data_IF_006076623352
#
_entry.id   IF_006076623352
#
_cell.length_a   1.000
_cell.length_b   1.000
_cell.length_c   1.000
_cell.angle_alpha   90.00
_cell.angle_beta   90.00
_cell.angle_gamma   90.00
#
_symmetry.space_group_name_H-M   'P 1'
#
loop_
_entity.id
_entity.type
_entity.pdbx_description
1 polymer ?
#
# COMPACT_ATOMS: atom_id res chain seq x y z
N UNK A 1 -19.61 -3.61 -20.63
CA UNK A 1 -18.13 -3.22 -20.17
C UNK A 1 -17.48 -4.40 -19.49
N UNK A 2 -17.31 -3.32 -17.74
CA UNK A 2 -16.55 -3.70 -16.99
C UNK A 2 -17.36 -4.68 -16.06
N UNK A 3 -18.44 -5.23 -16.60
CA UNK A 3 -18.18 -7.34 -16.31
C UNK A 3 -17.33 -8.23 -16.32
N UNK A 4 -17.17 -7.58 -18.04
CA UNK A 4 -16.07 -8.40 -18.08
C UNK A 4 -14.47 -8.44 -17.92
N UNK A 5 -14.17 -7.50 -17.82
CA UNK A 5 -12.54 -7.25 -17.09
C UNK A 5 -12.69 -7.78 -15.74
N UNK A 6 -13.42 -8.24 -15.04
CA UNK A 6 -13.57 -8.82 -13.46
C UNK A 6 -13.38 -10.26 -13.80
N UNK A 7 -14.16 -10.71 -14.98
CA UNK A 7 -14.17 -12.16 -15.30
C UNK A 7 -12.50 -12.65 -16.11
N UNK A 8 -12.33 -11.25 -16.60
CA UNK A 8 -10.88 -12.39 -16.95
C UNK A 8 -9.92 -11.90 -16.42
N UNK A 9 -9.89 -11.29 -14.77
CA UNK A 9 -8.71 -11.45 -13.99
C UNK A 9 -9.11 -12.74 -13.12
N UNK A 10 -10.30 -12.89 -12.81
CA UNK A 10 -10.53 -13.80 -12.42
C UNK A 10 -9.92 -15.77 -13.10
N UNK A 11 -10.04 -15.62 -14.69
CA UNK A 11 -9.18 -16.71 -15.57
C UNK A 11 -8.20 -17.08 -15.27
N UNK A 12 -6.97 -15.75 -15.29
CA UNK A 12 -5.77 -15.92 -15.38
C UNK A 12 -4.79 -16.30 -13.53
N UNK A 13 -5.85 -16.74 -12.87
CA UNK A 13 -5.18 -16.84 -11.68
C UNK A 13 -5.39 -18.62 -11.36
N UNK A 14 -6.23 -19.33 -12.74
CA UNK A 14 -6.25 -20.66 -12.69
C UNK A 14 -5.23 -21.96 -13.47
N UNK A 15 -4.15 -21.16 -14.15
CA UNK A 15 -3.23 -21.56 -14.98
C UNK A 15 -1.97 -21.85 -13.45
N UNK A 16 -1.47 -23.22 -13.36
CA UNK A 16 -0.57 -24.00 -12.90
C UNK A 16 0.43 -22.73 -12.46
N UNK A 17 0.61 -22.44 -11.31
CA UNK A 17 1.94 -21.56 -10.99
C UNK A 17 2.88 -21.76 -10.75
N UNK A 18 3.93 -21.66 -11.60
CA UNK A 18 5.20 -22.18 -11.43
C UNK A 18 5.65 -20.75 -10.67
N UNK A 19 6.75 -21.86 -9.23
CA UNK A 19 7.06 -21.04 -8.26
C UNK A 19 7.00 -19.27 -7.89
N UNK A 20 6.05 -18.99 -7.55
CA UNK A 20 5.65 -17.76 -7.28
C UNK A 20 7.00 -17.65 -5.94
N UNK A 21 7.60 -16.65 -5.78
CA UNK A 21 7.84 -16.36 -4.55
C UNK A 21 7.38 -15.53 -3.36
N UNK A 22 7.10 -16.52 -1.92
CA UNK A 22 6.30 -15.24 -0.68
C UNK A 22 7.52 -15.14 0.03
N UNK A 23 7.77 -13.90 0.35
CA UNK A 23 8.36 -12.78 0.82
C UNK A 23 7.35 -12.24 2.14
N UNK A 24 7.61 -13.21 3.54
CA UNK A 24 6.85 -12.53 4.61
C UNK A 24 8.04 -11.54 5.05
N UNK A 25 7.53 -10.19 5.82
CA UNK A 25 7.80 -9.31 6.61
C UNK A 25 7.49 -8.95 7.78
N UNK A 26 7.89 -7.98 8.46
CA UNK A 26 7.26 -7.40 9.03
C UNK A 26 7.85 -6.32 10.00
N UNK A 27 7.89 -5.40 10.81
CA UNK A 27 8.44 -4.29 11.70
C UNK A 27 7.70 -4.15 12.87
N UNK A 28 8.31 -4.08 14.40
CA UNK A 28 8.30 -4.00 15.38
C UNK A 28 8.21 -2.59 15.92
N UNK A 29 7.68 -1.08 16.01
CA UNK A 29 7.99 0.04 16.05
C UNK A 29 7.51 0.21 17.44
N UNK A 30 8.42 0.84 18.20
CA UNK A 30 7.71 1.47 19.51
C UNK A 30 8.37 2.61 19.61
N UNK A 31 7.36 3.24 20.26
CA UNK A 31 8.04 5.07 20.67
C UNK A 31 8.06 5.00 22.37
N UNK A 32 8.99 5.60 22.93
CA UNK A 32 9.28 6.05 24.08
C UNK A 32 8.77 7.46 24.49
N UNK A 33 8.01 7.96 25.32
CA UNK A 33 8.15 9.38 25.24
C UNK A 33 7.86 9.94 26.53
N UNK A 34 8.52 11.09 26.97
CA UNK A 34 7.87 11.80 28.68
C UNK A 34 7.22 13.15 28.03
N UNK A 35 5.95 12.87 27.98
CA UNK A 35 4.73 14.11 28.10
C UNK A 35 4.29 14.42 29.32
N UNK A 36 3.66 15.92 29.43
CA UNK A 36 3.17 16.58 30.50
C UNK A 36 1.87 16.01 30.05
N UNK A 37 0.65 16.41 31.29
CA UNK A 37 -0.81 16.47 31.13
C UNK A 37 -1.06 18.20 30.90
N UNK A 38 -2.35 18.37 30.66
CA UNK A 38 -2.88 19.41 31.04
C UNK A 38 -2.28 20.44 32.49
N UNK A 39 -2.37 19.52 33.67
CA UNK A 39 -1.73 19.98 34.21
C UNK A 39 -0.26 20.57 35.10
N UNK A 40 0.35 19.84 34.09
CA UNK A 40 1.97 19.92 34.38
C UNK A 40 2.57 18.96 34.82
N UNK A 41 1.78 18.29 35.07
CA UNK A 41 2.32 16.03 36.16
C UNK A 41 2.93 15.53 34.55
N UNK A 42 4.55 15.34 34.59
CA UNK A 42 5.34 14.50 33.46
C UNK A 42 5.02 13.20 33.59
N UNK A 43 4.83 12.25 32.77
CA UNK A 43 4.39 10.67 32.51
C UNK A 43 5.34 10.42 31.48
N UNK A 44 5.44 9.32 31.68
CA UNK A 44 6.33 8.49 30.89
C UNK A 44 5.04 7.09 29.68
N UNK A 45 5.26 7.40 28.44
CA UNK A 45 4.13 6.56 27.52
C UNK A 45 5.49 5.78 26.46
N UNK A 46 5.11 4.25 26.57
CA UNK A 46 5.17 3.81 25.33
C UNK A 46 4.16 3.61 24.47
N UNK A 47 4.73 3.69 23.12
CA UNK A 47 3.67 3.63 22.24
C UNK A 47 3.50 2.89 21.03
N UNK A 48 2.94 2.22 20.15
CA UNK A 48 3.49 1.55 18.84
C UNK A 48 3.38 2.91 18.14
N UNK A 49 4.11 2.49 17.21
CA UNK A 49 4.65 3.59 16.17
C UNK A 49 4.19 2.88 14.94
N UNK A 50 3.49 2.30 14.62
CA UNK A 50 3.11 2.08 13.03
C UNK A 50 3.82 0.53 12.92
N UNK A 51 3.33 -0.54 13.94
CA UNK A 51 4.05 -1.65 13.65
C UNK A 51 3.11 -2.44 12.67
N UNK A 52 3.89 -3.45 11.69
CA UNK A 52 2.98 -4.21 10.57
C UNK A 52 3.25 -5.53 10.74
N UNK A 53 3.11 -6.42 10.01
CA UNK A 53 3.21 -7.22 9.28
C UNK A 53 2.66 -7.37 7.76
N UNK A 54 3.03 -8.58 6.81
CA UNK A 54 3.13 -8.53 5.59
C UNK A 54 3.49 -9.18 4.79
N UNK A 55 3.28 -10.01 3.55
CA UNK A 55 3.85 -10.37 2.77
C UNK A 55 3.55 -10.21 1.29
N UNK A 56 4.28 -10.06 0.31
CA UNK A 56 5.06 -10.25 -0.57
C UNK A 56 4.70 -11.08 -1.51
N UNK A 57 4.36 -11.24 -2.83
CA UNK A 57 3.65 -12.32 -3.31
C UNK A 57 4.65 -12.00 -4.98
N UNK A 58 5.43 -12.40 -5.47
CA UNK A 58 5.99 -12.22 -6.79
C UNK A 58 6.50 -13.35 -7.85
N UNK A 59 6.22 -13.38 -8.91
CA UNK A 59 6.60 -14.09 -9.62
C UNK A 59 5.48 -14.74 -9.68
N UNK A 60 4.05 -14.74 -9.90
CA UNK A 60 3.08 -15.46 -9.84
C UNK A 60 2.98 -15.43 -11.32
N UNK A 61 3.26 -16.69 -12.73
CA UNK A 61 3.64 -16.81 -13.62
C UNK A 61 3.41 -17.98 -13.88
N UNK A 62 4.09 -18.31 -15.25
CA UNK A 62 4.06 -19.62 -15.96
C UNK A 62 5.95 -19.33 -16.83
N UNK A 63 6.71 -20.42 -16.78
CA UNK A 63 8.02 -19.98 -17.02
C UNK A 63 8.00 -18.97 -18.09
N UNK A 64 8.65 -18.44 -18.80
CA UNK A 64 8.98 -17.84 -20.68
C UNK A 64 7.85 -16.98 -20.69
N UNK A 65 6.83 -16.29 -20.27
CA UNK A 65 6.07 -15.89 -20.28
C UNK A 65 6.61 -14.20 -19.79
N UNK A 66 5.96 -13.44 -20.71
CA UNK A 66 6.50 -11.86 -20.65
C UNK A 66 5.69 -11.28 -19.54
N UNK A 67 4.99 -11.46 -18.90
CA UNK A 67 3.22 -10.60 -18.25
C UNK A 67 4.02 -11.68 -16.89
N UNK A 68 3.93 -11.34 -15.61
CA UNK A 68 3.86 -12.08 -14.04
C UNK A 68 2.99 -11.25 -13.78
N UNK A 69 2.27 -12.12 -12.87
CA UNK A 69 1.73 -11.40 -11.43
C UNK A 69 2.27 -11.42 -10.27
N UNK A 70 1.95 -9.99 -9.43
CA UNK A 70 2.26 -9.91 -8.13
C UNK A 70 0.84 -9.69 -7.18
N UNK A 71 1.70 -10.15 -5.80
CA UNK A 71 0.28 -9.56 -4.80
C UNK A 71 0.85 -8.98 -3.61
N UNK A 72 0.22 -8.04 -2.62
CA UNK A 72 0.84 -7.66 -1.60
C UNK A 72 -0.21 -7.05 -0.53
N UNK A 73 0.09 -8.31 0.53
CA UNK A 73 -1.26 -7.86 1.69
C UNK A 73 0.15 -7.40 2.91
N UNK A 74 -0.61 -6.39 3.26
CA UNK A 74 0.56 -5.62 4.93
C UNK A 74 -1.16 -5.22 5.47
N UNK A 75 -1.01 -5.62 6.87
CA UNK A 75 -1.78 -5.40 8.27
C UNK A 75 -0.60 -4.37 9.28
N UNK A 76 -1.59 -3.46 9.91
CA UNK A 76 -0.82 -2.89 10.65
C UNK A 76 -1.30 -3.57 12.15
N UNK A 77 -0.33 -3.96 12.86
CA UNK A 77 -0.69 -4.45 14.13
C UNK A 77 -0.40 -3.60 15.44
N UNK A 78 -1.75 -3.07 16.48
CA UNK A 78 -1.77 -2.51 17.23
C UNK A 78 -1.59 -3.56 18.42
N UNK A 79 0.04 -2.65 19.03
CA UNK A 79 0.56 -3.49 20.18
C UNK A 79 0.38 -3.06 21.20
N UNK A 80 0.04 -1.86 21.57
CA UNK A 80 0.34 -0.51 22.55
C UNK A 80 -1.48 -0.57 23.75
N UNK A 81 -2.43 -0.81 22.63
CA UNK A 81 -4.38 -0.54 23.26
C UNK A 81 -4.68 -1.74 23.07
N UNK A 82 -5.43 -1.79 24.57
CA UNK A 82 -6.18 -3.22 24.65
C UNK A 82 -7.55 -2.90 24.59
N UNK A 83 -7.90 -1.61 24.11
CA UNK A 83 -9.28 -1.67 23.87
C UNK A 83 -10.04 -1.14 22.09
N UNK A 84 -8.88 -1.58 21.52
CA UNK A 84 -9.31 -1.23 20.00
C UNK A 84 -9.22 -2.12 18.90
N UNK A 85 -9.24 -2.40 17.87
CA UNK A 85 -8.66 -3.52 16.59
C UNK A 85 -7.26 -3.82 16.72
N UNK A 86 -6.55 -5.16 17.10
CA UNK A 86 -4.93 -4.96 16.70
C UNK A 86 -4.83 -4.94 15.65
N UNK A 87 -5.64 -5.27 14.57
CA UNK A 87 -5.11 -5.26 13.07
C UNK A 87 -5.81 -4.10 12.52
N UNK A 88 -5.33 -3.40 11.90
CA UNK A 88 -5.68 -2.29 10.92
C UNK A 88 -5.41 -2.79 9.22
N UNK A 89 -6.47 -2.23 8.63
CA UNK A 89 -6.25 -2.46 6.58
C UNK A 89 -4.87 -1.52 6.26
N UNK A 90 -3.44 -2.00 5.86
CA UNK A 90 -2.85 -1.16 5.19
C UNK A 90 -2.62 -0.82 3.71
N UNK A 91 -1.97 -2.18 3.53
CA UNK A 91 -2.10 -2.93 2.14
C UNK A 91 -2.66 -3.52 1.62
N UNK A 92 -3.43 -4.06 0.29
CA UNK A 92 -3.98 -5.14 -0.37
C UNK A 92 -4.37 -5.12 -2.20
N UNK A 93 -3.63 -5.37 -2.49
CA UNK A 93 -3.62 -5.16 -3.85
C UNK A 93 -3.08 -6.73 -4.83
N UNK A 94 -3.08 -6.28 -5.87
CA UNK A 94 -2.69 -7.56 -6.62
C UNK A 94 -1.87 -7.12 -8.24
N UNK A 95 -1.67 -7.69 -8.77
CA UNK A 95 -1.15 -6.73 -9.97
C UNK A 95 -0.58 -7.56 -11.17
N UNK A 96 -0.28 -7.11 -12.22
CA UNK A 96 0.25 -7.32 -13.34
C UNK A 96 1.91 -7.11 -13.54
N UNK A 97 2.77 -7.43 -14.11
CA UNK A 97 4.02 -6.59 -14.47
C UNK A 97 4.75 -7.19 -15.81
N UNK A 98 5.03 -6.22 -16.41
CA UNK A 98 5.55 -6.51 -18.09
C UNK A 98 6.95 -5.74 -18.49
N UNK A 99 8.09 -6.00 -18.70
CA UNK A 99 9.05 -5.41 -19.14
C UNK A 99 8.85 -4.40 -20.36
N UNK A 100 7.55 -4.64 -20.86
CA UNK A 100 7.29 -3.56 -22.35
C UNK A 100 6.16 -2.80 -21.98
N UNK A 101 5.35 -3.02 -21.17
CA UNK A 101 4.17 -2.15 -21.17
C UNK A 101 4.04 -1.60 -19.56
N UNK A 102 4.67 -1.91 -18.76
CA UNK A 102 4.81 -1.52 -17.17
C UNK A 102 3.77 -2.46 -16.59
N UNK A 103 3.73 -1.90 -15.03
CA UNK A 103 3.18 -2.45 -13.99
C UNK A 103 1.72 -1.98 -13.70
N UNK A 104 0.45 -2.89 -13.49
CA UNK A 104 -1.06 -2.17 -13.29
C UNK A 104 -0.96 -3.51 -11.95
N UNK A 105 -1.83 -2.31 -11.21
CA UNK A 105 -2.23 -2.82 -10.14
C UNK A 105 -3.42 -2.65 -9.50
N UNK A 106 -4.50 -3.65 -8.75
CA UNK A 106 -5.83 -3.24 -8.43
C UNK A 106 -6.18 -3.22 -6.78
N UNK A 107 -6.25 -2.28 -6.09
CA UNK A 107 -6.74 -2.60 -4.73
C UNK A 107 -6.27 -1.25 -3.60
N UNK A 108 -6.45 -2.20 -2.02
CA UNK A 108 -5.81 -0.61 -1.50
C UNK A 108 -4.36 -0.80 -1.45
N UNK A 109 -3.92 -0.06 -2.09
CA UNK A 109 -2.30 0.56 -2.37
C UNK A 109 -1.70 2.20 -1.94
N UNK A 110 -0.45 2.17 -1.59
CA UNK A 110 -0.27 3.49 -1.73
C UNK A 110 0.08 5.20 -2.62
N UNK A 111 -0.17 6.01 -2.33
CA UNK A 111 -0.68 6.65 -3.39
C UNK A 111 0.58 7.12 -3.37
N UNK A 112 1.09 7.30 -5.51
CA UNK A 112 2.58 7.51 -5.92
C UNK A 112 3.40 8.92 -5.21
N UNK A 113 2.75 10.03 -5.34
CA UNK A 113 2.99 10.97 -4.00
C UNK A 113 3.88 11.28 -2.87
N UNK A 114 2.92 9.53 -2.18
CA UNK A 114 3.49 9.10 -1.00
C UNK A 114 4.98 8.44 -1.05
N UNK A 115 5.09 7.73 -1.89
CA UNK A 115 6.03 6.60 -2.07
C UNK A 115 7.73 7.20 -2.84
N UNK A 116 6.88 8.33 -3.60
CA UNK A 116 8.03 8.92 -4.27
C UNK A 116 8.92 10.19 -3.97
N UNK A 117 7.94 11.02 -3.47
CA UNK A 117 8.14 12.58 -2.92
C UNK A 117 8.25 12.69 -0.68
N UNK A 118 6.57 12.12 -0.32
CA UNK A 118 6.89 11.97 0.60
C UNK A 118 7.46 11.63 2.02
N UNK A 119 7.74 10.40 1.29
CA UNK A 119 9.00 9.14 1.70
C UNK A 119 10.18 10.20 1.86
N UNK A 120 10.77 10.47 1.07
CA UNK A 120 11.97 11.23 0.59
C UNK A 120 12.30 12.03 1.57
N UNK A 121 10.98 13.33 2.09
CA UNK A 121 11.11 14.72 2.65
C UNK A 121 10.94 14.06 4.41
N UNK A 122 10.66 12.95 4.27
CA UNK A 122 9.73 12.55 5.22
C UNK A 122 11.18 12.04 6.43
N UNK A 123 12.27 12.81 6.86
CA UNK A 123 13.80 11.87 8.00
C UNK A 123 14.08 11.79 9.05
N UNK A 124 12.21 11.85 9.98
CA UNK A 124 12.26 12.13 11.12
C UNK A 124 10.94 10.61 11.25
N UNK A 125 11.39 10.18 11.74
CA UNK A 125 10.83 8.93 12.07
C UNK A 125 9.32 9.15 13.60
N UNK A 126 9.43 10.08 14.17
CA UNK A 126 8.90 10.43 15.54
C UNK A 126 8.47 11.96 15.50
N UNK A 127 9.49 13.03 15.66
CA UNK A 127 9.22 14.34 15.64
C UNK A 127 9.55 14.92 14.51
N UNK A 128 9.15 16.06 14.30
CA UNK A 128 9.87 16.96 13.47
C UNK A 128 9.31 16.82 11.85
N UNK A 129 8.11 15.80 11.62
CA UNK A 129 7.30 15.70 10.53
C UNK A 129 6.52 16.87 10.03
N UNK A 130 7.03 17.18 8.31
CA UNK A 130 6.20 18.16 7.81
C UNK A 130 4.75 17.88 7.61
N UNK A 131 4.01 18.69 8.94
CA UNK A 131 1.78 18.73 8.58
C UNK A 131 1.87 19.78 7.61
N UNK A 132 2.78 19.94 6.84
CA UNK A 132 2.11 21.44 6.21
C UNK A 132 1.23 20.58 5.21
N UNK A 133 1.71 19.36 4.23
CA UNK A 133 0.95 18.74 3.45
C UNK A 133 0.27 17.48 4.34
N UNK A 134 -1.46 17.91 3.83
CA UNK A 134 -2.41 16.59 3.94
C UNK A 134 -2.25 16.18 2.90
N UNK A 135 -2.06 15.14 2.72
CA UNK A 135 -2.26 13.78 1.30
C UNK A 135 -2.94 12.56 2.07
N UNK A 136 -3.46 11.75 1.08
CA UNK A 136 -3.54 10.38 1.32
C UNK A 136 -2.57 9.52 1.49
N UNK A 137 -2.36 8.93 2.14
CA UNK A 137 -1.11 8.28 2.49
C UNK A 137 -1.93 6.76 1.64
N UNK A 138 -2.70 6.13 1.48
CA UNK A 138 -3.43 4.85 1.07
C UNK A 138 -4.59 5.15 0.20
N UNK A 139 -5.16 4.64 -0.68
CA UNK A 139 -6.59 4.59 -1.27
C UNK A 139 -6.84 3.12 -1.35
N UNK A 140 -8.39 2.37 -0.68
CA UNK A 140 -9.04 1.63 -0.98
C UNK A 140 -9.97 1.99 -2.69
N UNK A 141 -9.91 0.61 -3.34
CA UNK A 141 -10.73 1.01 -4.52
C UNK A 141 -9.55 1.41 -5.82
N UNK A 142 -8.68 1.21 -5.64
CA UNK A 142 -7.54 1.88 -6.29
C UNK A 142 -6.83 1.04 -7.91
N UNK A 143 -6.68 1.93 -8.55
CA UNK A 143 -5.82 1.37 -9.74
C UNK A 143 -4.57 1.93 -10.25
N UNK A 144 -3.65 1.56 -10.18
CA UNK A 144 -2.49 2.12 -10.06
C UNK A 144 -1.65 1.34 -11.56
N UNK A 145 -0.66 2.36 -12.34
CA UNK A 145 0.30 2.20 -12.91
C UNK A 145 1.12 2.75 -12.55
N UNK A 146 2.79 2.38 -12.69
CA UNK A 146 3.79 2.55 -12.75
C UNK A 146 4.42 1.79 -14.11
N UNK A 147 5.79 2.72 -14.71
CA UNK A 147 6.75 2.56 -15.73
C UNK A 147 7.86 3.37 -15.30
N UNK A 148 8.92 2.70 -15.48
CA UNK A 148 10.18 3.40 -15.95
C UNK A 148 10.81 3.22 -17.22
N UNK A 149 11.32 4.48 -17.87
CA UNK A 149 11.84 4.72 -18.93
C UNK A 149 13.05 5.45 -18.81
N UNK A 150 14.04 4.03 -18.89
CA UNK A 150 15.46 4.80 -18.53
C UNK A 150 15.42 5.86 -17.23
N UNK A 151 15.67 7.08 -17.12
CA UNK A 151 16.18 7.22 -16.18
C UNK A 151 14.50 7.61 -15.18
N UNK A 152 13.48 8.15 -15.97
CA UNK A 152 12.29 8.54 -15.64
C UNK A 152 11.12 7.66 -15.02
N UNK A 153 10.63 7.90 -14.02
CA UNK A 153 9.83 6.52 -13.37
C UNK A 153 7.93 7.76 -14.09
N UNK A 154 6.78 7.17 -14.70
CA UNK A 154 5.84 7.42 -14.61
C UNK A 154 4.71 6.40 -13.50
N UNK A 155 4.43 7.39 -13.10
CA UNK A 155 3.86 6.69 -11.97
C UNK A 155 1.84 7.51 -11.42
N UNK A 156 1.17 6.31 -12.33
CA UNK A 156 -0.21 7.41 -11.88
C UNK A 156 -1.17 6.20 -10.59
N UNK A 157 -2.32 7.28 -10.29
CA UNK A 157 -3.23 6.23 -9.35
C UNK A 157 -4.61 6.60 -9.70
N UNK A 158 -5.56 5.80 -9.87
CA UNK A 158 -6.75 6.35 -10.16
C UNK A 158 -7.93 5.75 -9.11
N UNK A 159 -8.90 6.32 -8.43
CA UNK A 159 -9.52 5.76 -7.16
C UNK A 159 -11.29 5.68 -7.92
N UNK A 160 -11.54 4.71 -7.94
CA UNK A 160 -13.13 3.90 -8.26
C UNK A 160 -13.69 3.69 -7.09
N UNK A 161 -14.57 4.31 -6.15
CA UNK A 161 -15.03 4.31 -5.10
C UNK A 161 -16.75 3.93 -5.11
N UNK A 162 -16.98 3.84 -6.15
CA UNK A 162 -18.46 3.86 -6.48
C UNK A 162 -19.97 4.38 -6.00
N UNK A 163 -19.58 5.56 -5.28
CA UNK A 163 -19.99 6.77 -5.08
C UNK A 163 -21.48 6.62 -5.61
N UNK A 164 -22.55 6.38 -5.35
CA UNK A 164 -23.85 6.97 -5.77
C UNK A 164 -23.75 8.43 -6.46
N UNK A 165 -24.23 8.34 -8.01
CA UNK A 165 -24.37 9.54 -8.51
C UNK A 165 -23.00 10.08 -9.59
N UNK A 166 -22.04 9.17 -9.42
CA UNK A 166 -20.58 9.34 -10.14
C UNK A 166 -19.96 8.17 -11.20
N UNK A 167 -20.16 8.63 -12.63
CA UNK A 167 -19.67 7.64 -12.87
C UNK A 167 -17.99 7.97 -13.70
N UNK A 168 -17.31 6.93 -13.21
CA UNK A 168 -15.41 7.01 -13.53
C UNK A 168 -15.12 7.26 -12.08
N UNK A 169 -13.91 7.82 -12.46
CA UNK A 169 -12.92 8.01 -11.80
C UNK A 169 -13.07 8.96 -10.67
N UNK A 170 -13.04 8.94 -9.11
CA UNK A 170 -13.31 9.93 -7.83
C UNK A 170 -12.27 10.59 -7.81
N UNK A 171 -11.26 10.26 -7.66
CA UNK A 171 -10.04 11.19 -7.80
C UNK A 171 -8.59 10.31 -8.45
N UNK A 172 -8.13 11.11 -8.83
CA UNK A 172 -6.33 10.20 -9.83
C UNK A 172 -5.03 11.70 -9.34
N UNK A 173 -3.70 10.70 -8.95
CA UNK A 173 -3.04 10.96 -8.63
C UNK A 173 -1.76 10.94 -9.80
#
# INVERSE_FOLDING_TARGET
MIKYIAALMAVLFTTAVSAAEITPYGTFNYKWSNDEDSSGNAYNKLEDNGSKIGIDIDDIGVEGQSVIGFAKLEVGVDTDDSGSDTFDSRLAYVGLSSNSIGDVSVGRQSHPFTDNVATTASIFNVYGGNSSFSYGTRSSNSIAYSKSIGPLSVDALGVVDGSSGKDGVDSYE
#
